data_IF_191575711638
#
_entry.id   IF_191575711638
#
_cell.length_a   1.000
_cell.length_b   1.000
_cell.length_c   1.000
_cell.angle_alpha   90.00
_cell.angle_beta   90.00
_cell.angle_gamma   90.00
#
_symmetry.space_group_name_H-M   'P 1'
#
loop_
_entity.id
_entity.type
_entity.pdbx_description
1 polymer ?
#
# COMPACT_ATOMS: atom_id res chain seq x y z
N UNK A 1 44.37 -5.72 18.88
CA UNK A 1 43.96 -7.06 18.71
C UNK A 1 42.80 -7.27 19.74
N UNK A 2 41.56 -6.94 19.98
CA UNK A 2 40.52 -7.31 19.39
C UNK A 2 39.71 -6.12 19.54
N UNK A 3 39.17 -5.39 17.91
CA UNK A 3 38.01 -5.61 17.59
C UNK A 3 36.42 -4.67 17.69
N UNK A 4 36.51 -3.68 17.18
CA UNK A 4 35.12 -3.29 17.32
C UNK A 4 34.31 -3.73 16.53
N UNK A 5 33.18 -3.87 17.44
CA UNK A 5 32.00 -4.98 16.64
C UNK A 5 30.92 -3.41 16.96
N UNK A 6 30.81 -2.44 15.83
CA UNK A 6 29.67 -1.77 15.50
C UNK A 6 28.60 -2.69 15.64
N UNK A 7 27.49 -2.01 16.38
CA UNK A 7 25.95 -2.10 16.60
C UNK A 7 25.32 -1.11 15.52
N UNK A 8 25.03 -1.44 14.70
CA UNK A 8 23.56 -1.45 13.41
C UNK A 8 22.94 -0.84 14.58
N UNK A 9 22.15 0.24 14.40
CA UNK A 9 21.42 0.98 14.22
C UNK A 9 19.91 0.57 14.25
N UNK A 10 19.18 -0.33 15.17
CA UNK A 10 17.77 -0.90 15.07
C UNK A 10 17.01 0.57 15.25
N UNK A 11 16.77 0.89 14.10
CA UNK A 11 15.70 1.79 14.23
C UNK A 11 14.18 1.02 14.23
N UNK A 12 13.46 0.81 15.11
CA UNK A 12 12.36 0.51 15.40
C UNK A 12 10.98 1.42 14.20
N UNK A 13 11.22 0.29 13.35
CA UNK A 13 10.55 0.85 12.14
C UNK A 13 8.96 0.60 12.62
N UNK A 14 7.85 1.39 12.41
CA UNK A 14 6.73 1.72 12.81
C UNK A 14 5.87 1.17 11.41
N UNK A 15 5.51 0.34 11.51
CA UNK A 15 4.28 -0.38 10.69
C UNK A 15 2.67 0.61 10.57
N UNK A 16 2.46 1.52 9.69
CA UNK A 16 1.24 2.08 9.72
C UNK A 16 0.10 1.20 9.26
N UNK A 17 -0.79 0.47 10.45
CA UNK A 17 -1.79 -0.07 10.59
C UNK A 17 -1.35 -1.66 10.07
N UNK A 18 -0.98 -2.22 11.14
CA UNK A 18 -0.85 -3.83 10.48
C UNK A 18 -1.86 -4.79 10.22
N UNK A 19 -3.06 -4.16 10.95
CA UNK A 19 -4.59 -4.36 11.12
C UNK A 19 -4.75 -5.07 9.52
N UNK A 20 -4.43 -4.14 8.32
CA UNK A 20 -5.11 -4.23 6.77
C UNK A 20 -3.85 -4.39 5.90
N UNK A 21 -2.69 -4.44 6.85
CA UNK A 21 -1.36 -4.80 5.85
C UNK A 21 -0.19 -5.23 6.26
N UNK A 22 -0.16 -6.72 5.51
CA UNK A 22 0.77 -7.48 6.04
C UNK A 22 2.06 -7.38 4.72
N UNK A 23 3.48 -7.48 5.72
CA UNK A 23 4.58 -7.54 4.69
C UNK A 23 5.13 -9.21 5.46
N UNK A 24 4.86 -10.57 4.21
CA UNK A 24 5.49 -11.74 4.96
C UNK A 24 6.88 -11.84 4.81
N UNK A 25 7.17 -12.52 6.52
CA UNK A 25 8.77 -12.43 6.91
C UNK A 25 9.33 -13.17 5.68
N UNK A 26 8.40 -14.36 4.98
CA UNK A 26 9.60 -15.74 3.79
C UNK A 26 9.70 -14.53 2.70
N UNK A 27 9.59 -13.00 2.81
CA UNK A 27 10.28 -12.51 1.85
C UNK A 27 9.20 -12.85 0.06
N UNK A 28 7.73 -13.12 0.76
CA UNK A 28 6.44 -12.75 -0.29
C UNK A 28 6.45 -11.69 -0.32
N UNK A 29 5.72 -11.15 -1.99
CA UNK A 29 5.24 -10.17 -1.88
C UNK A 29 4.33 -9.29 -0.86
N UNK A 30 4.15 -8.43 -0.47
CA UNK A 30 3.28 -7.58 0.90
C UNK A 30 1.89 -7.33 0.25
N UNK A 31 0.89 -7.53 1.09
CA UNK A 31 -0.34 -7.42 0.51
C UNK A 31 -1.66 -7.20 1.42
N UNK A 32 -2.58 -6.43 0.67
CA UNK A 32 -3.68 -5.57 1.66
C UNK A 32 -4.41 -7.09 2.33
N UNK A 33 -5.01 -6.61 3.43
CA UNK A 33 -6.06 -7.44 4.05
C UNK A 33 -7.68 -6.94 4.27
N UNK A 34 -8.36 -7.53 3.09
CA UNK A 34 -9.73 -7.25 3.75
C UNK A 34 -10.73 -8.42 4.30
N UNK A 35 -11.69 -7.73 4.56
CA UNK A 35 -12.82 -8.73 5.27
C UNK A 35 -13.82 -8.84 4.32
N UNK A 36 -13.74 -10.77 4.56
CA UNK A 36 -15.06 -11.22 3.92
C UNK A 36 -15.97 -11.18 4.84
N UNK A 37 -17.31 -11.44 4.08
CA UNK A 37 -18.28 -11.65 5.25
C UNK A 37 -18.68 -13.24 5.23
N UNK A 38 -18.60 -14.22 5.91
CA UNK A 38 -19.05 -15.04 5.75
C UNK A 38 -20.56 -15.37 5.22
N UNK A 39 -21.40 -14.53 5.85
CA UNK A 39 -22.93 -14.79 5.57
C UNK A 39 -23.13 -14.43 3.76
N UNK A 40 -22.76 -13.23 3.50
CA UNK A 40 -23.22 -12.92 2.01
C UNK A 40 -22.11 -12.64 1.28
N UNK A 41 -20.58 -13.71 1.42
CA UNK A 41 -19.56 -13.19 0.51
C UNK A 41 -19.03 -12.12 0.54
N UNK A 42 -19.38 -10.69 0.51
CA UNK A 42 -18.98 -9.64 -0.04
C UNK A 42 -17.19 -9.14 0.63
N UNK A 43 -16.35 -8.75 0.13
CA UNK A 43 -15.18 -8.51 0.62
C UNK A 43 -15.31 -6.86 0.67
N UNK A 44 -14.91 -6.26 1.71
CA UNK A 44 -14.77 -5.01 2.51
C UNK A 44 -13.28 -4.38 2.80
N UNK A 45 -12.73 -3.44 2.56
CA UNK A 45 -11.71 -2.44 3.03
C UNK A 45 -11.69 -1.30 3.25
N UNK A 46 -11.13 -0.82 4.50
CA UNK A 46 -10.39 -1.48 5.66
C UNK A 46 -11.49 -2.62 6.08
N UNK A 47 -10.83 -2.46 7.32
CA UNK A 47 -11.48 -3.02 9.03
C UNK A 47 -12.74 -2.71 9.18
N UNK A 48 -13.78 -3.67 9.12
CA UNK A 48 -15.27 -3.20 9.56
C UNK A 48 -15.88 -4.11 10.64
N UNK A 49 -16.35 -3.38 11.55
CA UNK A 49 -17.17 -4.03 12.80
C UNK A 49 -18.15 -5.09 12.02
N UNK A 50 -19.32 -4.86 11.20
CA UNK A 50 -20.47 -4.89 10.71
C UNK A 50 -20.08 -4.92 9.35
N UNK A 51 -20.49 -5.86 8.65
CA UNK A 51 -20.95 -6.30 7.06
C UNK A 51 -22.07 -5.30 6.24
N UNK A 52 -21.71 -4.27 5.44
CA UNK A 52 -22.65 -3.24 5.36
C UNK A 52 -23.76 -3.83 4.37
N UNK A 53 -23.61 -5.05 3.96
CA UNK A 53 -24.11 -5.28 2.61
C UNK A 53 -25.59 -6.37 3.19
N UNK A 54 -25.35 -6.94 4.51
CA UNK A 54 -26.38 -8.12 5.18
C UNK A 54 -26.56 -7.57 7.38
N UNK A 55 -25.60 -6.94 7.59
CA UNK A 55 -25.26 -6.43 8.92
C UNK A 55 -25.13 -7.51 9.70
N UNK A 56 -24.30 -8.56 9.13
CA UNK A 56 -23.85 -9.40 9.57
C UNK A 56 -22.37 -9.14 10.99
N UNK A 57 -22.04 -9.66 11.73
CA UNK A 57 -20.98 -9.75 13.02
C UNK A 57 -19.98 -10.67 12.25
N UNK A 58 -20.28 -11.69 11.38
CA UNK A 58 -19.05 -12.24 10.34
C UNK A 58 -18.44 -12.34 9.79
N UNK A 59 -17.39 -11.45 10.48
CA UNK A 59 -16.34 -10.74 8.81
C UNK A 59 -15.05 -11.69 9.21
N UNK A 60 -14.50 -12.19 8.71
CA UNK A 60 -12.74 -12.94 8.48
C UNK A 60 -11.92 -12.05 7.32
N UNK A 61 -10.70 -12.33 7.66
CA UNK A 61 -9.74 -11.75 7.38
C UNK A 61 -9.56 -12.24 6.15
N UNK A 62 -9.61 -12.00 5.27
CA UNK A 62 -8.95 -12.11 3.36
C UNK A 62 -8.10 -11.48 2.76
N UNK A 63 -6.73 -12.08 1.97
CA UNK A 63 -6.29 -11.52 1.71
C UNK A 63 -6.69 -11.35 0.18
N UNK A 64 -6.20 -9.84 -0.35
CA UNK A 64 -6.85 -9.01 -1.77
C UNK A 64 -5.50 -9.30 -2.59
N UNK A 65 -6.04 -9.18 -3.84
CA UNK A 65 -5.29 -9.25 -5.26
C UNK A 65 -4.12 -8.21 -5.22
N UNK A 66 -3.02 -8.69 -5.05
CA UNK A 66 -1.97 -7.55 -5.26
C UNK A 66 -2.02 -6.74 -6.42
N UNK A 67 -2.43 -6.62 -7.10
CA UNK A 67 -3.15 -5.86 -8.38
C UNK A 67 -4.11 -5.27 -9.00
N UNK A 68 -4.11 -3.89 -8.95
CA UNK A 68 -5.60 -3.28 -9.34
C UNK A 68 -4.71 -2.55 -10.35
N UNK A 69 -5.94 -1.62 -11.15
CA UNK A 69 -5.85 -0.42 -11.76
C UNK A 69 -6.10 0.41 -11.52
N UNK A 70 -4.87 1.69 -12.08
CA UNK A 70 -4.81 3.05 -11.59
C UNK A 70 -6.25 4.08 -11.92
N UNK A 71 -7.32 4.08 -10.90
CA UNK A 71 -8.42 4.48 -11.42
C UNK A 71 -8.42 6.35 -11.62
N UNK A 72 -7.64 6.85 -10.21
CA UNK A 72 -7.03 8.34 -10.51
C UNK A 72 -5.87 8.75 -9.81
N UNK A 73 -5.30 9.86 -9.90
CA UNK A 73 -4.12 10.10 -9.18
C UNK A 73 -3.61 11.29 -9.07
N UNK A 74 -3.18 12.55 -8.65
CA UNK A 74 -2.84 13.51 -8.56
C UNK A 74 -1.46 13.54 -8.03
N UNK A 75 -0.77 14.70 -8.33
CA UNK A 75 0.78 15.09 -7.76
C UNK A 75 0.75 16.19 -7.12
N UNK A 76 1.59 16.12 -5.77
CA UNK A 76 0.91 16.53 -4.97
C UNK A 76 2.76 17.54 -4.67
N UNK A 77 2.55 18.93 -5.01
CA UNK A 77 3.90 19.65 -4.75
C UNK A 77 4.57 19.94 -3.74
N UNK A 78 3.55 20.28 -2.80
CA UNK A 78 3.46 20.67 -1.46
C UNK A 78 2.72 20.12 -0.47
N UNK A 79 3.56 18.62 0.56
CA UNK A 79 2.87 18.12 0.87
C UNK A 79 2.94 18.63 2.03
N UNK A 80 2.09 17.89 3.04
CA UNK A 80 2.33 18.07 4.60
C UNK A 80 4.14 17.84 5.23
N UNK A 81 4.29 18.16 6.10
CA UNK A 81 5.78 18.31 7.20
C UNK A 81 6.20 16.74 7.17
N UNK A 82 7.09 16.23 6.91
CA UNK A 82 7.38 14.90 7.01
C UNK A 82 7.23 14.11 5.66
N UNK A 83 6.87 14.73 4.55
CA UNK A 83 6.72 13.64 3.65
C UNK A 83 7.42 13.98 2.10
N UNK A 84 7.81 13.51 1.52
CA UNK A 84 8.94 14.07 0.70
C UNK A 84 8.03 14.84 -0.46
N UNK A 85 8.40 15.56 -1.25
CA UNK A 85 7.95 16.23 -2.81
C UNK A 85 8.82 16.02 -3.48
N UNK A 86 8.44 15.98 -5.04
CA UNK A 86 6.77 15.59 -4.86
C UNK A 86 6.14 14.03 -4.77
N UNK A 87 4.82 14.41 -4.52
CA UNK A 87 4.16 12.91 -3.99
C UNK A 87 3.16 12.79 -4.92
N UNK A 88 3.52 11.50 -5.17
CA UNK A 88 2.13 10.79 -5.93
C UNK A 88 1.20 10.09 -5.51
N UNK A 89 -0.30 10.55 -5.37
CA UNK A 89 -1.18 9.50 -4.57
C UNK A 89 -2.44 9.30 -5.52
N UNK A 90 -2.84 8.25 -5.45
CA UNK A 90 -3.72 7.63 -6.11
C UNK A 90 -4.66 6.66 -5.68
N UNK A 91 -5.93 6.40 -6.57
CA UNK A 91 -6.97 4.88 -5.89
C UNK A 91 -7.06 4.39 -7.29
N UNK A 92 -6.81 3.03 -6.48
CA UNK A 92 -6.32 1.67 -7.19
C UNK A 92 -7.28 1.21 -7.34
N UNK A 93 -8.06 0.73 -8.15
CA UNK A 93 -9.38 -0.35 -8.74
C UNK A 93 -9.00 -2.08 -8.48
N UNK A 94 -9.33 -2.52 -7.37
CA UNK A 94 -8.57 -3.91 -7.45
C UNK A 94 -9.76 -5.20 -8.43
N UNK A 95 -9.58 -6.06 -8.81
CA UNK A 95 -10.21 -6.90 -9.15
C UNK A 95 -11.77 -6.99 -8.43
N UNK A 96 -11.47 -7.79 -6.97
CA UNK A 96 -13.04 -7.35 -6.31
C UNK A 96 -13.78 -6.55 -6.63
N UNK A 97 -13.70 -5.54 -7.02
CA UNK A 97 -14.46 -4.46 -7.08
C UNK A 97 -14.23 -3.37 -5.97
N UNK A 98 -12.98 -3.71 -4.95
CA UNK A 98 -12.42 -2.49 -3.86
C UNK A 98 -11.60 -1.13 -4.48
N UNK A 99 -12.02 -0.22 -3.97
CA UNK A 99 -11.62 0.68 -4.43
C UNK A 99 -10.07 1.10 -3.14
N UNK A 100 -8.83 1.58 -3.61
CA UNK A 100 -8.12 2.02 -2.18
C UNK A 100 -6.75 3.23 -2.58
N UNK A 101 -6.69 3.77 -1.47
CA UNK A 101 -6.29 4.97 -2.08
C UNK A 101 -4.81 5.03 -1.05
N UNK A 102 -3.72 5.43 -2.21
CA UNK A 102 -2.24 5.13 -1.29
C UNK A 102 -0.98 5.86 -1.85
N UNK A 103 -0.17 6.10 -1.80
CA UNK A 103 1.10 6.61 -1.98
C UNK A 103 1.42 5.78 -3.07
N UNK A 104 1.94 6.28 -3.94
CA UNK A 104 2.23 5.96 -5.51
C UNK A 104 3.68 5.93 -5.53
N UNK A 105 4.71 4.80 -5.44
CA UNK A 105 5.82 4.94 -5.04
C UNK A 105 6.96 4.98 -6.39
N UNK A 106 6.99 6.51 -6.93
CA UNK A 106 7.70 6.40 -8.15
C UNK A 106 8.57 7.49 -7.68
N UNK A 107 9.97 7.53 -9.09
CA UNK A 107 10.60 8.97 -8.60
C UNK A 107 9.57 10.13 -9.10
N UNK A 108 10.67 11.67 -9.23
CA UNK A 108 9.96 12.23 -9.98
C UNK A 108 9.71 12.80 -11.24
N UNK A 109 11.23 11.92 -11.82
CA UNK A 109 11.03 11.88 -13.46
C UNK A 109 10.03 10.93 -14.16
N UNK A 110 9.92 10.42 -13.15
CA UNK A 110 9.01 8.96 -13.71
C UNK A 110 7.49 9.33 -13.82
N UNK A 111 6.81 10.40 -12.49
CA UNK A 111 5.51 10.75 -12.39
C UNK A 111 4.74 10.88 -13.78
N UNK A 112 5.25 11.79 -14.76
CA UNK A 112 5.34 12.09 -15.87
C UNK A 112 4.32 10.80 -17.22
N UNK A 113 5.11 9.26 -16.40
CA UNK A 113 4.73 8.10 -16.67
C UNK A 113 3.10 7.37 -16.20
N UNK A 114 3.17 8.03 -15.25
CA UNK A 114 1.79 7.71 -14.77
C UNK A 114 0.23 7.58 -15.64
N UNK A 115 -0.75 7.10 -15.80
CA UNK A 115 -1.59 6.70 -16.53
C UNK A 115 -2.81 5.77 -16.21
N UNK A 116 -3.96 6.99 -16.08
CA UNK A 116 -5.30 6.27 -15.70
C UNK A 116 -5.67 4.80 -16.40
N UNK A 117 -5.62 3.56 -15.33
CA UNK A 117 -6.12 2.64 -15.93
C UNK A 117 -4.80 1.50 -16.26
N UNK A 118 -3.26 2.17 -15.45
CA UNK A 118 -2.64 1.17 -15.55
C UNK A 118 -2.34 0.30 -13.92
N UNK A 119 -1.52 -0.54 -14.62
CA UNK A 119 -1.50 -1.86 -13.17
C UNK A 119 -0.54 -1.36 -12.76
N UNK A 120 -0.73 -1.15 -11.34
CA UNK A 120 -0.21 -1.11 -9.96
C UNK A 120 -0.14 -1.95 -9.48
N UNK A 121 1.01 -2.87 -8.64
CA UNK A 121 0.87 -3.25 -7.64
C UNK A 121 0.99 -2.59 -5.97
N UNK A 122 1.13 -3.59 -4.91
CA UNK A 122 0.66 -3.77 -3.60
C UNK A 122 2.84 -3.51 -3.56
N UNK A 123 3.16 -2.66 -2.70
CA UNK A 123 4.49 -2.98 -2.19
C UNK A 123 4.75 -2.19 -0.38
N UNK A 124 5.46 -2.77 -0.29
CA UNK A 124 6.10 -2.01 1.16
C UNK A 124 6.26 -0.36 0.94
N UNK A 125 6.75 1.00 1.74
CA UNK A 125 7.39 1.88 1.09
C UNK A 125 7.46 2.93 2.39
N UNK A 126 8.06 4.10 2.74
CA UNK A 126 7.87 4.76 3.09
C UNK A 126 7.51 6.24 3.17
N UNK A 127 5.86 6.22 4.14
CA UNK A 127 5.02 7.05 3.32
C UNK A 127 5.35 8.42 4.35
N UNK A 128 5.73 8.63 5.19
CA UNK A 128 6.77 9.66 6.41
C UNK A 128 7.82 9.35 6.83
N UNK A 129 8.50 10.51 7.10
CA UNK A 129 9.76 10.48 7.94
C UNK A 129 9.46 11.47 9.12
N UNK A 130 9.16 11.50 10.39
CA UNK A 130 9.17 12.56 11.53
C UNK A 130 10.50 13.45 11.80
N UNK A 131 10.11 14.49 12.69
CA UNK A 131 11.89 15.81 13.13
C UNK A 131 12.65 14.74 13.18
N UNK A 132 12.85 13.58 14.03
CA UNK A 132 13.53 12.46 14.93
C UNK A 132 14.65 11.51 13.33
N UNK A 133 13.77 11.60 12.49
CA UNK A 133 14.29 10.59 11.67
C UNK A 133 13.56 9.40 11.27
N UNK A 134 12.09 9.34 12.47
CA UNK A 134 11.96 7.65 12.58
C UNK A 134 10.74 7.61 11.11
N UNK A 135 11.43 6.39 10.41
CA UNK A 135 10.28 5.79 9.28
C UNK A 135 9.26 5.72 9.35
N UNK A 136 7.75 5.98 8.98
CA UNK A 136 6.60 5.28 8.79
C UNK A 136 6.73 4.27 8.09
N UNK A 137 6.21 3.15 7.58
CA UNK A 137 6.25 2.32 6.31
C UNK A 137 4.75 2.16 6.32
N UNK A 138 4.36 2.02 5.02
CA UNK A 138 3.15 1.49 5.05
C UNK A 138 2.50 0.84 2.88
N UNK A 139 2.01 0.81 3.38
CA UNK A 139 1.25 -0.10 1.39
C UNK A 139 1.75 1.37 0.82
N UNK A 140 1.93 1.09 -0.35
CA UNK A 140 2.49 2.07 -1.35
C UNK A 140 2.09 1.08 -3.03
N UNK A 141 1.37 1.72 -3.45
CA UNK A 141 1.43 1.34 -5.37
C UNK A 141 2.61 1.79 -5.89
N UNK A 142 3.21 0.45 -6.53
CA UNK A 142 4.10 0.77 -7.78
C UNK A 142 3.67 -0.05 -9.00
N UNK A 143 3.96 1.26 -10.14
CA UNK A 143 3.97 0.21 -11.06
C UNK A 143 4.36 -0.75 -11.60
N UNK A 144 3.37 -1.66 -12.08
CA UNK A 144 3.81 -2.74 -13.15
C UNK A 144 4.52 -2.25 -14.28
N UNK A 145 5.94 -2.72 -14.39
CA UNK A 145 6.46 -2.08 -16.17
C UNK A 145 5.36 -2.62 -16.67
N UNK A 146 5.17 -1.87 -17.80
CA UNK A 146 3.98 -2.70 -18.60
C UNK A 146 4.76 -3.40 -19.49
N UNK A 147 3.65 -4.91 -19.32
CA UNK A 147 4.17 -6.36 -19.70
C UNK A 147 3.28 -5.90 -21.52
N UNK A 148 4.44 -5.79 -22.39
CA UNK A 148 4.20 -5.73 -23.65
C UNK A 148 3.04 -6.29 -24.21
N UNK A 149 2.25 -5.59 -24.63
CA UNK A 149 1.13 -6.56 -25.56
C UNK A 149 1.30 -6.96 -26.41
N UNK A 150 0.80 -8.09 -26.06
CA UNK A 150 0.53 -9.55 -27.66
C UNK A 150 -0.18 -8.43 -29.05
N UNK A 151 0.65 -8.17 -29.70
CA UNK A 151 0.20 -7.95 -31.08
C UNK A 151 -0.74 -8.81 -31.49
#
# INVERSE_FOLDING_TARGET
MTEKTAKADEQEQVIFHPDFFKIPEDGSKPYLVGLKCRNCGQLWFPKLPICPACWSETLDESPMERVGKLYTYTIMNVPQPGVKAPLAIGYVDFPNGIRVGAQIDVLPDQMKNLRIGMDLQVGAGVIREDKNGKKTISYVFRPLAASKGGK
#
